data_IF_774949117566
#
_entry.id   IF_774949117566
#
_cell.length_a   1.000
_cell.length_b   1.000
_cell.length_c   1.000
_cell.angle_alpha   90.00
_cell.angle_beta   90.00
_cell.angle_gamma   90.00
#
_symmetry.space_group_name_H-M   'P 1'
#
loop_
_entity.id
_entity.type
_entity.pdbx_description
1 polymer ?
#
# COMPACT_ATOMS: atom_id res chain seq x y z
N UNK A 1 -21.40 12.87 -5.77
CA UNK A 1 -21.06 10.95 -5.89
C UNK A 1 -19.62 11.06 -5.45
N UNK A 2 -19.78 10.24 -4.26
CA UNK A 2 -18.31 10.13 -3.70
C UNK A 2 -17.28 9.02 -4.85
N UNK A 3 -16.98 9.22 -5.35
CA UNK A 3 -15.52 8.39 -6.19
C UNK A 3 -14.93 7.48 -5.40
N UNK A 4 -15.70 6.08 -4.50
CA UNK A 4 -14.97 5.20 -3.73
C UNK A 4 -14.95 4.40 -4.84
N UNK A 5 -13.40 4.18 -4.71
CA UNK A 5 -12.70 2.91 -5.33
C UNK A 5 -13.34 1.96 -5.10
N UNK A 6 -13.77 1.49 -6.26
CA UNK A 6 -14.91 0.00 -6.50
C UNK A 6 -13.28 -1.44 -6.48
N UNK A 7 -13.68 -1.66 -5.59
CA UNK A 7 -13.52 -3.06 -5.61
C UNK A 7 -13.87 -4.35 -6.66
N UNK A 8 -13.32 -5.01 -6.92
CA UNK A 8 -13.51 -5.76 -8.01
C UNK A 8 -12.68 -7.07 -8.87
N UNK A 9 -13.40 -8.18 -9.43
CA UNK A 9 -12.39 -8.89 -10.19
C UNK A 9 -11.92 -7.87 -11.45
N UNK A 10 -10.81 -8.39 -11.94
CA UNK A 10 -10.27 -8.27 -12.99
C UNK A 10 -9.56 -9.12 -13.68
N UNK A 11 -10.10 -9.25 -14.93
CA UNK A 11 -10.07 -10.47 -15.63
C UNK A 11 -8.60 -10.56 -16.44
N UNK A 12 -7.76 -9.28 -16.52
CA UNK A 12 -6.20 -9.19 -16.84
C UNK A 12 -5.66 -9.47 -15.73
N UNK A 13 -5.55 -9.83 -15.04
CA UNK A 13 -5.29 -10.31 -13.32
C UNK A 13 -5.51 -10.90 -12.64
N UNK A 14 -6.59 -11.54 -13.57
CA UNK A 14 -7.03 -13.02 -12.83
C UNK A 14 -7.47 -12.92 -11.45
N UNK A 15 -7.75 -11.79 -10.52
CA UNK A 15 -8.03 -11.26 -9.42
C UNK A 15 -9.11 -10.49 -8.58
N UNK A 16 -9.17 -10.41 -7.67
CA UNK A 16 -10.11 -9.50 -6.99
C UNK A 16 -9.19 -8.65 -6.14
N UNK A 17 -9.11 -7.15 -6.78
CA UNK A 17 -8.36 -6.38 -5.89
C UNK A 17 -9.34 -5.52 -5.25
N UNK A 18 -9.13 -4.51 -4.20
CA UNK A 18 -9.73 -4.03 -3.22
C UNK A 18 -10.17 -2.19 -4.01
N UNK A 19 -9.28 -1.77 -4.62
CA UNK A 19 -9.56 -0.85 -5.25
C UNK A 19 -8.54 -0.77 -7.01
N UNK A 20 -9.42 0.24 -7.57
CA UNK A 20 -8.53 0.87 -8.94
C UNK A 20 -7.20 0.92 -8.66
N UNK A 21 -6.81 1.82 -7.53
CA UNK A 21 -4.87 2.34 -7.50
C UNK A 21 -3.88 0.61 -7.32
N UNK A 22 -4.81 0.08 -6.64
CA UNK A 22 -3.90 -1.55 -6.60
C UNK A 22 -4.01 -2.33 -7.62
N UNK A 23 -5.62 -2.17 -8.62
CA UNK A 23 -5.23 -2.82 -9.96
C UNK A 23 -4.25 -2.53 -10.52
N UNK A 24 -3.68 -1.43 -10.95
CA UNK A 24 -2.82 -0.16 -11.29
C UNK A 24 -1.64 -0.39 -11.21
N UNK A 25 -1.59 -0.75 -9.85
CA UNK A 25 0.02 -1.43 -9.09
C UNK A 25 0.25 -2.21 -8.98
N UNK A 26 -0.96 -3.30 -9.54
CA UNK A 26 -0.30 -4.76 -9.75
C UNK A 26 -0.06 -4.77 -11.56
N UNK A 27 -0.76 -3.59 -12.43
CA UNK A 27 -0.37 -3.81 -13.66
C UNK A 27 0.96 -3.18 -13.79
N UNK A 28 1.24 -2.60 -13.16
CA UNK A 28 2.65 -1.55 -13.09
C UNK A 28 3.92 -2.57 -12.80
N UNK A 29 3.76 -3.54 -11.70
CA UNK A 29 4.36 -4.60 -11.57
C UNK A 29 4.60 -5.85 -12.63
N UNK A 30 3.39 -5.78 -13.11
CA UNK A 30 3.41 -6.90 -14.08
C UNK A 30 4.08 -6.64 -15.65
N UNK A 31 4.12 -5.12 -15.86
CA UNK A 31 4.50 -5.03 -17.05
C UNK A 31 6.09 -4.36 -16.62
N UNK A 32 6.70 -4.51 -15.80
CA UNK A 32 8.08 -3.74 -15.21
C UNK A 32 8.59 -5.38 -14.95
N UNK A 33 7.57 -6.44 -15.02
CA UNK A 33 8.45 -7.61 -14.87
C UNK A 33 8.46 -8.11 -13.34
N UNK A 34 8.14 -7.51 -12.42
CA UNK A 34 8.54 -7.67 -10.86
C UNK A 34 7.16 -9.01 -10.57
N UNK A 35 7.96 -9.66 -9.68
CA UNK A 35 7.34 -10.84 -9.61
C UNK A 35 6.24 -10.48 -7.80
N UNK A 36 5.03 -10.50 -8.05
CA UNK A 36 4.76 -10.13 -6.41
C UNK A 36 3.30 -11.46 -6.25
N UNK A 37 3.29 -10.84 -4.94
CA UNK A 37 2.38 -11.93 -3.95
C UNK A 37 0.90 -10.46 -3.67
N UNK A 38 -0.47 -10.85 -4.27
CA UNK A 38 -1.32 -10.15 -4.03
C UNK A 38 -1.95 -10.33 -2.70
N UNK A 39 -2.22 -9.41 -1.07
CA UNK A 39 -2.55 -10.17 0.10
C UNK A 39 -1.78 -11.25 0.44
N UNK A 40 -0.32 -11.21 0.85
CA UNK A 40 0.49 -12.37 0.89
C UNK A 40 0.04 -13.30 1.82
N UNK A 41 -0.51 -12.38 3.26
CA UNK A 41 -0.71 -13.12 4.37
C UNK A 41 -1.20 -12.37 5.85
N UNK A 42 -1.75 -12.57 6.72
CA UNK A 42 -2.10 -11.89 8.08
C UNK A 42 -1.08 -11.86 9.03
N UNK A 43 -0.96 -10.77 9.67
CA UNK A 43 -0.21 -10.94 10.96
C UNK A 43 -1.16 -10.44 12.18
N UNK A 44 -0.57 -11.45 12.44
CA UNK A 44 -2.10 -11.58 13.95
C UNK A 44 -1.35 -10.70 15.48
N UNK A 45 -2.03 -9.67 16.08
CA UNK A 45 -1.36 -9.11 17.11
C UNK A 45 -2.31 -9.90 18.29
N UNK A 46 -1.55 -11.08 18.70
CA UNK A 46 -2.18 -11.74 19.74
C UNK A 46 -2.20 -11.45 21.29
N UNK A 47 -1.43 -9.92 21.50
CA UNK A 47 -2.20 -9.50 22.56
C UNK A 47 -3.08 -8.67 22.25
N UNK A 48 -3.71 -8.58 21.54
CA UNK A 48 -5.19 -7.57 21.21
C UNK A 48 -6.31 -8.28 21.18
N UNK A 49 -7.08 -8.00 22.26
CA UNK A 49 -8.31 -9.27 22.23
C UNK A 49 -9.44 -8.20 21.50
N UNK A 50 -9.91 -6.51 21.08
CA UNK A 50 -10.73 -6.22 20.68
C UNK A 50 -9.81 -4.93 19.38
N UNK A 51 -11.04 -4.29 18.77
CA UNK A 51 -10.36 -3.71 17.46
C UNK A 51 -9.74 -4.27 16.53
N UNK A 52 -8.77 -3.50 15.60
CA UNK A 52 -7.69 -4.38 14.77
C UNK A 52 -6.85 -5.04 15.41
N UNK A 53 -7.12 -6.37 15.58
CA UNK A 53 -6.14 -7.20 15.65
C UNK A 53 -5.41 -7.84 14.43
N UNK A 54 -5.76 -7.68 13.43
CA UNK A 54 -4.74 -7.65 12.34
C UNK A 54 -4.63 -7.08 10.95
N UNK A 55 -2.89 -7.29 10.85
CA UNK A 55 -2.80 -6.35 9.83
C UNK A 55 -2.26 -7.15 8.56
N UNK A 56 -2.48 -7.07 7.18
CA UNK A 56 -2.31 -7.45 6.04
C UNK A 56 -1.95 -6.60 4.94
N UNK A 57 -0.30 -6.59 4.90
CA UNK A 57 -0.10 -5.90 3.45
C UNK A 57 -0.49 -5.91 2.31
N UNK A 58 -1.02 -5.22 1.11
CA UNK A 58 -1.15 -5.38 0.22
C UNK A 58 -0.75 -5.89 -0.69
N UNK A 59 0.67 -6.26 -0.97
CA UNK A 59 1.66 -6.62 -1.90
C UNK A 59 2.61 -7.47 -1.53
N UNK A 60 3.49 -8.14 -1.74
CA UNK A 60 4.58 -8.58 -1.14
C UNK A 60 5.50 -8.98 -2.67
N UNK A 61 6.84 -8.33 -2.73
CA UNK A 61 7.69 -8.47 -3.69
C UNK A 61 9.18 -9.25 -3.21
N UNK A 62 8.71 -10.69 -3.83
CA UNK A 62 9.56 -11.52 -2.97
C UNK A 62 11.35 -11.99 -3.25
N UNK A 63 11.34 -10.94 -4.74
CA UNK A 63 12.74 -11.28 -4.71
C UNK A 63 13.14 -10.03 -4.34
N UNK A 64 12.40 -8.98 -3.52
CA UNK A 64 13.27 -7.76 -2.95
C UNK A 64 13.10 -8.47 -1.47
N UNK A 65 12.34 -9.70 -0.86
CA UNK A 65 11.95 -9.65 0.33
C UNK A 65 10.91 -8.17 0.93
N UNK A 66 10.10 -7.33 0.28
CA UNK A 66 9.79 -6.32 0.58
C UNK A 66 7.72 -6.20 0.86
N UNK A 67 7.47 -6.07 1.38
CA UNK A 67 6.35 -5.48 1.57
C UNK A 67 6.00 -3.97 1.13
N UNK A 68 4.18 -3.99 0.12
CA UNK A 68 3.66 -2.69 0.00
C UNK A 68 2.59 -2.57 0.24
N UNK A 69 2.08 -1.69 1.30
CA UNK A 69 1.03 -0.84 1.26
C UNK A 69 0.69 0.81 0.50
N UNK A 70 -0.41 0.18 0.00
CA UNK A 70 -1.45 1.45 -1.15
C UNK A 70 -1.71 2.11 -0.36
N UNK A 71 -1.81 3.41 -0.29
CA UNK A 71 -2.82 4.19 1.03
C UNK A 71 -3.08 5.88 0.49
N UNK A 72 -4.35 6.04 -0.11
CA UNK A 72 -4.81 7.06 -0.77
C UNK A 72 -5.06 8.23 0.49
N UNK A 73 -5.57 7.40 1.15
CA UNK A 73 -5.34 8.22 2.82
C UNK A 73 -5.59 7.21 3.85
N UNK A 74 -4.99 7.88 5.31
CA UNK A 74 -5.32 6.78 6.65
C UNK A 74 -6.38 7.54 7.59
N UNK A 75 -7.28 6.06 7.76
CA UNK A 75 -7.67 6.08 8.82
C UNK A 75 -7.32 6.41 10.28
N UNK A 76 -8.44 6.48 11.08
CA UNK A 76 -7.65 6.36 12.46
C UNK A 76 -7.38 4.99 12.79
N UNK A 77 -8.21 4.22 12.42
CA UNK A 77 -7.56 2.26 12.25
C UNK A 77 -6.66 1.87 11.37
N UNK A 78 -6.42 2.34 10.58
CA UNK A 78 -5.08 2.72 9.53
C UNK A 78 -3.89 2.56 10.82
N UNK A 79 -4.10 3.92 11.25
CA UNK A 79 -2.67 4.47 11.88
C UNK A 79 -2.03 3.42 12.74
N UNK A 80 -3.54 2.85 13.30
CA UNK A 80 -3.53 1.81 14.95
C UNK A 80 -2.79 0.43 14.26
N UNK A 81 -3.69 0.29 13.35
CA UNK A 81 -2.97 -1.15 12.31
C UNK A 81 -1.27 -0.80 12.22
N UNK A 82 -0.39 0.22 11.62
CA UNK A 82 0.67 0.48 11.28
C UNK A 82 1.51 0.39 12.62
N UNK A 83 1.15 1.24 13.59
CA UNK A 83 1.67 1.12 14.70
C UNK A 83 2.14 -0.25 15.41
N UNK A 84 0.85 -1.10 15.48
CA UNK A 84 0.88 -2.06 15.89
C UNK A 84 1.82 -3.06 15.46
N UNK A 85 1.91 -3.16 13.71
CA UNK A 85 2.23 -3.74 12.65
C UNK A 85 3.71 -3.58 13.21
N UNK A 86 4.24 -2.40 13.35
CA UNK A 86 5.53 -1.65 13.81
C UNK A 86 6.18 -2.46 15.23
N UNK A 87 5.22 -2.08 16.28
CA UNK A 87 5.52 -2.68 17.67
C UNK A 87 5.73 -4.56 17.48
N UNK A 88 4.97 -4.88 17.01
CA UNK A 88 4.60 -6.66 17.16
C UNK A 88 5.26 -7.29 16.35
N UNK A 89 5.44 -6.72 14.77
CA UNK A 89 6.58 -7.24 13.85
C UNK A 89 7.35 -6.24 13.53
N UNK A 90 8.25 -5.56 14.00
CA UNK A 90 9.41 -4.93 14.14
C UNK A 90 10.54 -5.19 12.76
N UNK A 91 11.10 -6.71 12.67
CA UNK A 91 11.42 -7.02 11.27
C UNK A 91 11.08 -7.17 10.39
N UNK A 92 9.57 -7.37 10.23
CA UNK A 92 8.69 -7.17 9.12
C UNK A 92 8.30 -5.94 8.66
N UNK A 93 8.48 -4.96 9.85
CA UNK A 93 7.89 -3.87 9.15
C UNK A 93 9.08 -3.12 8.64
N UNK A 94 10.70 -3.11 8.60
CA UNK A 94 11.29 -2.44 8.36
C UNK A 94 11.42 -2.99 6.55
N UNK A 95 10.96 -3.80 6.04
CA UNK A 95 10.70 -4.29 4.93
C UNK A 95 9.65 -3.29 3.99
N UNK A 96 8.44 -2.62 5.11
CA UNK A 96 7.46 -2.07 4.31
C UNK A 96 7.59 -0.76 3.69
N UNK A 97 7.20 -1.06 2.28
CA UNK A 97 7.50 0.22 1.88
C UNK A 97 5.82 0.76 1.67
N UNK A 98 5.50 2.27 1.17
CA UNK A 98 4.58 2.57 1.20
C UNK A 98 4.07 3.14 -0.59
N UNK A 99 3.16 3.02 -1.39
CA UNK A 99 2.78 3.59 -2.48
C UNK A 99 1.47 4.59 -2.27
N UNK A 100 1.55 5.57 -2.03
CA UNK A 100 1.08 6.77 -2.15
C UNK A 100 0.41 7.74 -3.29
N UNK A 101 -0.64 8.81 -3.59
CA UNK A 101 -0.89 9.01 -4.35
C UNK A 101 0.44 10.31 -5.33
N UNK A 102 0.71 11.23 -4.67
CA UNK A 102 1.97 11.90 -4.99
C UNK A 102 2.46 12.62 -4.00
N UNK A 103 3.86 11.51 -3.32
CA UNK A 103 4.85 12.17 -2.12
C UNK A 103 4.88 13.36 -2.54
N UNK A 104 5.11 14.29 -3.09
CA UNK A 104 5.28 15.99 -3.34
C UNK A 104 4.08 16.47 -3.39
N UNK A 105 2.98 16.57 -3.01
CA UNK A 105 2.06 16.76 -3.01
C UNK A 105 1.75 17.41 -2.04
N UNK A 106 1.67 19.07 -2.49
CA UNK A 106 2.01 20.07 -1.07
C UNK A 106 0.28 20.62 -0.06
N UNK A 107 -0.74 19.13 -0.66
CA UNK A 107 -1.83 19.87 -0.21
C UNK A 107 -1.88 19.16 1.46
N UNK A 108 -2.57 19.22 2.55
CA UNK A 108 -2.64 18.97 3.53
C UNK A 108 -2.85 17.74 3.98
N UNK A 109 -3.74 17.23 2.98
CA UNK A 109 -3.69 15.81 3.50
C UNK A 109 -2.56 14.85 3.26
N UNK A 110 -1.89 15.12 2.27
CA UNK A 110 -0.55 14.55 1.76
C UNK A 110 0.40 15.10 3.15
N UNK A 111 0.70 16.11 3.35
CA UNK A 111 1.16 16.62 4.77
C UNK A 111 1.28 15.75 5.67
N UNK A 112 0.26 15.98 6.09
CA UNK A 112 -0.91 14.77 7.53
C UNK A 112 -0.09 13.66 7.05
N UNK A 113 -0.46 12.88 6.05
CA UNK A 113 0.10 11.63 5.56
C UNK A 113 1.48 11.10 5.72
N UNK A 114 2.41 12.30 4.86
CA UNK A 114 4.00 12.77 5.24
C UNK A 114 4.13 12.56 6.88
N UNK A 115 3.63 13.17 7.12
CA UNK A 115 4.39 13.93 8.72
C UNK A 115 4.04 12.62 9.34
N UNK A 116 2.79 11.67 9.36
CA UNK A 116 2.26 10.42 9.93
C UNK A 116 3.42 9.72 9.58
N UNK A 117 4.01 9.19 8.11
CA UNK A 117 4.51 8.33 7.81
C UNK A 117 6.05 7.81 8.52
N UNK A 118 6.74 9.14 7.99
CA UNK A 118 7.98 9.59 8.81
C UNK A 118 8.49 10.12 10.30
N UNK A 119 7.47 10.99 10.70
CA UNK A 119 7.51 11.28 12.26
C UNK A 119 6.96 10.52 12.95
N UNK A 120 5.53 9.82 12.78
CA UNK A 120 5.01 9.38 13.21
C UNK A 120 5.36 7.68 13.76
N UNK A 121 5.57 7.02 12.15
CA UNK A 121 6.27 5.79 12.14
C UNK A 121 8.08 5.62 12.19
N UNK A 122 8.72 6.62 11.60
CA UNK A 122 9.98 6.77 11.89
C UNK A 122 10.40 5.80 10.25
N UNK A 123 9.34 5.83 8.66
CA UNK A 123 9.63 5.45 7.99
C UNK A 123 10.40 6.71 7.12
N UNK A 124 11.29 5.81 6.54
CA UNK A 124 12.07 6.79 5.57
C UNK A 124 11.37 7.19 4.39
N UNK A 125 11.90 8.32 3.98
CA UNK A 125 10.94 9.41 2.63
C UNK A 125 11.25 8.55 1.48
N UNK A 126 12.34 7.82 1.08
CA UNK A 126 13.05 6.86 0.11
C UNK A 126 11.97 5.73 0.13
N UNK A 127 11.14 5.16 1.14
CA UNK A 127 10.43 4.30 1.44
C UNK A 127 9.10 4.47 1.02
N UNK A 128 8.92 6.04 0.65
CA UNK A 128 7.40 6.14 0.30
C UNK A 128 7.47 6.22 -1.44
N UNK A 129 6.64 5.82 -2.00
CA UNK A 129 6.52 6.08 -3.32
C UNK A 129 5.23 6.78 -3.91
N UNK A 130 6.03 7.33 -5.39
CA UNK A 130 4.61 8.06 -5.93
C UNK A 130 3.92 7.19 -6.62
N UNK A 131 2.42 6.89 -6.67
CA UNK A 131 1.76 6.31 -7.63
C UNK A 131 1.58 7.19 -8.99
N UNK A 132 1.36 8.33 -8.83
CA UNK A 132 1.35 9.47 -10.25
C UNK A 132 2.70 9.34 -11.03
N UNK A 133 4.28 8.78 -10.12
CA UNK A 133 5.34 8.36 -11.34
C UNK A 133 4.73 7.13 -12.45
N UNK A 134 4.34 6.23 -11.77
CA UNK A 134 3.65 5.19 -12.27
C UNK A 134 2.86 5.43 -13.27
N UNK A 135 1.94 6.63 -13.03
CA UNK A 135 0.67 6.82 -13.82
C UNK A 135 1.37 7.70 -15.25
N UNK A 136 2.94 7.77 -15.28
CA UNK A 136 3.49 8.34 -16.60
C UNK A 136 3.59 6.95 -17.33
N UNK A 137 3.82 5.80 -16.94
CA UNK A 137 3.71 4.56 -17.87
C UNK A 137 2.38 3.92 -18.44
N UNK A 138 0.97 4.79 -18.13
CA UNK A 138 -0.52 4.07 -17.70
C UNK A 138 -0.84 3.95 -19.05
N UNK A 139 -0.29 4.81 -20.07
CA UNK A 139 -0.40 4.84 -21.65
C UNK A 139 0.00 2.93 -22.34
N UNK A 140 1.44 2.60 -21.98
CA UNK A 140 1.63 1.61 -22.20
C UNK A 140 1.41 0.42 -21.71
N UNK A 141 0.62 0.68 -20.56
CA UNK A 141 -0.29 -0.81 -19.50
C UNK A 141 -1.33 -0.93 -20.20
N UNK A 142 -2.02 -1.58 -21.15
CA UNK A 142 -3.19 -2.24 -20.80
C UNK A 142 -4.00 -2.56 -19.76
N UNK A 143 -5.04 -2.20 -20.40
CA UNK A 143 -6.23 -2.27 -19.13
C UNK A 143 -6.05 -1.22 -17.56
N UNK A 144 -4.88 -0.40 -18.20
CA UNK A 144 -4.88 0.99 -17.04
C UNK A 144 -6.43 1.89 -16.94
N UNK A 145 -6.61 1.41 -15.66
CA UNK A 145 -8.28 2.41 -15.30
C UNK A 145 -7.88 3.72 -15.10
#
# INVERSE_FOLDING_TARGET
MSNVARGGFREDLGIYVRSKMEANVLRYYKFIKVKYVYEPQEFEFHKIKRGSRFYKPDIYLFEQNKFIEIKGWFTASDKTKLRRFKKYYPEEFVKLEFIIPDKYSRSKANGEMIKFLCDGLGTDFEKILSYKQMEEYSKLIPNWE
#
